data_IF_844539443065
#
_entry.id   IF_844539443065
#
_cell.length_a   1.000
_cell.length_b   1.000
_cell.length_c   1.000
_cell.angle_alpha   90.00
_cell.angle_beta   90.00
_cell.angle_gamma   90.00
#
_symmetry.space_group_name_H-M   'P 1'
#
loop_
_entity.id
_entity.type
_entity.pdbx_description
1 polymer ?
#
# COMPACT_ATOMS: atom_id res chain seq x y z
N UNK A 1 -1.76 6.05 -6.88
CA UNK A 1 -1.45 5.94 -8.24
C UNK A 1 -2.06 6.29 -9.67
N UNK A 2 -3.69 6.52 -9.73
CA UNK A 2 -4.20 7.06 -10.99
C UNK A 2 -3.56 8.44 -11.30
N UNK A 3 -3.26 9.22 -10.55
CA UNK A 3 -1.95 10.91 -10.86
C UNK A 3 -0.84 10.21 -11.22
N UNK A 4 -0.27 9.61 -11.09
CA UNK A 4 1.17 8.64 -11.23
C UNK A 4 1.13 8.20 -12.74
N UNK A 5 0.34 7.11 -12.72
CA UNK A 5 -0.56 6.91 -14.10
C UNK A 5 -0.49 8.09 -15.21
N UNK A 6 -1.25 9.25 -14.84
CA UNK A 6 -1.43 10.18 -15.81
C UNK A 6 -0.22 11.84 -15.86
N UNK A 7 0.51 10.81 -15.58
CA UNK A 7 2.02 12.05 -15.42
C UNK A 7 3.09 10.98 -16.03
N UNK A 8 3.07 9.89 -15.81
CA UNK A 8 3.78 8.82 -16.72
C UNK A 8 3.21 9.20 -18.55
N UNK A 9 2.09 9.44 -18.85
CA UNK A 9 1.48 9.75 -19.90
C UNK A 9 2.16 11.04 -20.54
N UNK A 10 1.78 12.25 -19.29
CA UNK A 10 2.69 13.93 -19.74
C UNK A 10 4.26 13.73 -19.66
N UNK A 11 5.23 12.95 -19.79
CA UNK A 11 6.58 12.55 -20.00
C UNK A 11 7.36 12.96 -19.05
N UNK A 12 6.66 13.95 -17.74
CA UNK A 12 7.06 15.00 -17.26
C UNK A 12 8.22 14.41 -15.84
N UNK A 13 9.33 14.31 -15.99
CA UNK A 13 10.33 13.78 -15.45
C UNK A 13 10.42 14.60 -13.50
N UNK A 14 10.16 15.47 -13.53
CA UNK A 14 9.67 16.21 -12.16
C UNK A 14 8.39 16.16 -11.52
N UNK A 15 7.73 16.21 -12.27
CA UNK A 15 6.34 15.91 -11.72
C UNK A 15 6.47 14.20 -11.39
N UNK A 16 7.17 13.69 -12.07
CA UNK A 16 7.39 12.02 -11.40
C UNK A 16 7.58 11.62 -9.98
N UNK A 17 9.07 12.53 -9.39
CA UNK A 17 9.87 12.73 -8.60
C UNK A 17 8.99 13.28 -7.32
N UNK A 18 8.20 14.25 -7.61
CA UNK A 18 7.46 14.83 -6.65
C UNK A 18 5.84 13.98 -6.62
N UNK A 19 5.54 13.28 -7.42
CA UNK A 19 4.42 12.46 -6.77
C UNK A 19 5.01 11.39 -6.36
N UNK A 20 5.64 10.60 -6.69
CA UNK A 20 6.72 9.79 -6.31
C UNK A 20 6.79 9.64 -4.83
N UNK A 21 7.79 10.57 -4.36
CA UNK A 21 7.74 11.11 -3.09
C UNK A 21 6.78 11.29 -2.31
N UNK A 22 6.00 11.74 -2.81
CA UNK A 22 4.55 11.78 -2.01
C UNK A 22 3.43 10.74 -1.55
N UNK A 23 3.92 9.89 -2.33
CA UNK A 23 3.06 8.80 -2.70
C UNK A 23 3.80 7.61 -2.10
N UNK A 24 5.46 7.62 -1.87
CA UNK A 24 6.06 7.11 -1.11
C UNK A 24 5.85 7.65 0.52
N UNK A 25 6.10 8.24 0.86
CA UNK A 25 6.21 9.03 1.95
C UNK A 25 4.73 8.70 2.87
N UNK A 26 3.23 8.81 1.99
CA UNK A 26 2.13 7.83 2.36
C UNK A 26 1.94 6.78 3.08
N UNK A 27 2.89 5.88 2.22
CA UNK A 27 2.79 4.63 2.06
C UNK A 27 3.91 3.72 3.25
N UNK A 28 4.99 4.64 3.59
CA UNK A 28 5.98 4.68 4.63
C UNK A 28 5.22 4.61 5.63
N UNK A 29 4.94 5.60 6.06
CA UNK A 29 4.65 5.84 7.49
C UNK A 29 2.73 5.22 7.85
N UNK A 30 2.27 5.19 7.17
CA UNK A 30 1.15 3.93 7.64
C UNK A 30 1.71 2.27 8.47
N UNK A 31 3.01 2.05 7.44
CA UNK A 31 3.89 0.95 8.01
C UNK A 31 3.81 0.58 9.86
N UNK A 32 4.63 1.87 10.33
CA UNK A 32 4.79 1.79 11.68
C UNK A 32 3.47 2.16 13.17
N UNK A 33 2.31 2.92 12.28
CA UNK A 33 1.09 2.47 12.69
C UNK A 33 0.34 1.28 12.50
N UNK A 34 0.66 0.66 11.52
CA UNK A 34 -0.09 -0.95 11.41
C UNK A 34 0.79 -1.63 12.72
N UNK A 35 1.82 -1.59 13.02
CA UNK A 35 2.82 -2.69 14.05
C UNK A 35 2.50 -1.75 15.12
N UNK A 36 2.31 -0.82 15.85
CA UNK A 36 1.76 -0.63 16.90
C UNK A 36 0.20 -0.95 17.21
N UNK A 37 -0.54 -0.73 16.00
CA UNK A 37 -1.95 -1.40 16.14
C UNK A 37 -2.01 -2.37 16.69
N UNK A 38 -1.10 -3.43 15.60
CA UNK A 38 -1.46 -4.93 16.08
C UNK A 38 -0.26 -5.05 17.07
N UNK A 39 0.40 -4.93 17.43
CA UNK A 39 1.37 -5.22 19.09
C UNK A 39 0.04 -4.58 20.31
N UNK A 40 -0.76 -4.07 20.47
CA UNK A 40 -1.68 -3.50 20.78
C UNK A 40 -3.07 -4.46 21.29
N UNK A 41 -2.99 -4.84 19.72
CA UNK A 41 -4.39 -5.93 19.57
C UNK A 41 -3.88 -7.57 20.21
N UNK A 42 -2.56 -7.70 19.86
CA UNK A 42 -1.95 -8.99 20.46
C UNK A 42 -1.82 -8.98 22.26
N UNK A 43 -1.87 -7.85 22.44
CA UNK A 43 -1.59 -8.00 23.92
C UNK A 43 -2.02 -8.87 25.17
N UNK A 44 -1.06 -9.86 25.76
CA UNK A 44 -0.02 -9.47 26.41
C UNK A 44 1.16 -10.54 25.31
N UNK A 45 1.10 -10.88 24.15
CA UNK A 45 2.04 -11.36 23.46
C UNK A 45 3.37 -10.66 22.89
N UNK A 46 4.49 -11.44 22.51
CA UNK A 46 5.72 -10.49 22.31
C UNK A 46 5.76 -9.31 20.92
N UNK A 47 5.68 -8.44 21.18
CA UNK A 47 5.80 -7.55 20.05
C UNK A 47 6.74 -7.85 18.84
N UNK A 48 7.58 -8.73 18.95
CA UNK A 48 8.45 -9.20 18.23
C UNK A 48 7.96 -10.00 17.01
N UNK A 49 7.28 -11.21 17.98
CA UNK A 49 6.32 -12.08 16.97
C UNK A 49 5.19 -11.77 16.37
N UNK A 50 5.02 -10.43 16.46
CA UNK A 50 3.52 -9.97 16.04
C UNK A 50 3.99 -9.13 14.55
N UNK A 51 4.94 -8.77 15.15
CA UNK A 51 5.94 -7.71 14.15
C UNK A 51 6.46 -8.67 12.78
N UNK A 52 7.14 -9.37 13.18
CA UNK A 52 7.89 -10.97 12.77
C UNK A 52 6.34 -11.37 11.39
N UNK A 53 5.17 -11.56 11.93
CA UNK A 53 4.03 -11.98 11.49
C UNK A 53 3.68 -10.99 10.35
N UNK A 54 3.74 -10.01 10.94
CA UNK A 54 2.63 -8.61 10.18
C UNK A 54 4.13 -8.42 8.90
N UNK A 55 5.02 -8.19 9.15
CA UNK A 55 6.69 -8.06 8.00
C UNK A 55 6.65 -10.14 6.69
N UNK A 56 6.37 -10.97 7.46
CA UNK A 56 5.91 -12.31 6.62
C UNK A 56 5.01 -12.20 5.61
N UNK A 57 3.31 -11.36 5.99
CA UNK A 57 1.76 -11.60 5.02
C UNK A 57 2.59 -10.52 4.32
N UNK A 58 3.33 -8.86 4.69
CA UNK A 58 3.53 -8.39 3.80
C UNK A 58 4.62 -8.95 2.58
N UNK A 59 5.69 -8.99 2.57
CA UNK A 59 6.39 -9.79 1.92
C UNK A 59 5.42 -11.11 1.07
N UNK A 60 4.66 -11.58 1.38
CA UNK A 60 4.05 -12.87 0.88
C UNK A 60 3.05 -11.88 -0.12
N UNK A 61 2.25 -10.92 0.67
CA UNK A 61 1.57 -9.75 -0.66
C UNK A 61 2.34 -9.51 -1.59
N UNK A 62 3.47 -9.14 -1.12
CA UNK A 62 4.42 -8.29 -2.13
C UNK A 62 5.05 -9.41 -3.00
N UNK A 63 5.03 -10.27 -3.25
CA UNK A 63 5.47 -11.52 -4.12
C UNK A 63 4.04 -11.63 -5.08
N UNK A 64 2.70 -11.82 -4.22
CA UNK A 64 1.96 -12.30 -5.07
C UNK A 64 1.36 -11.09 -6.10
N UNK A 65 1.35 -9.81 -5.99
CA UNK A 65 1.07 -8.85 -6.16
C UNK A 65 1.99 -7.74 -7.13
N UNK A 66 3.23 -8.10 -6.68
CA UNK A 66 4.17 -7.63 -7.78
C UNK A 66 4.50 -8.72 -9.12
N UNK A 67 4.42 -10.13 -8.86
CA UNK A 67 4.24 -10.91 -10.14
C UNK A 67 2.99 -10.78 -10.40
N UNK A 68 1.82 -10.64 -9.67
CA UNK A 68 0.30 -10.62 -10.82
C UNK A 68 0.36 -8.99 -11.74
N UNK A 69 0.83 -7.89 -10.69
CA UNK A 69 0.90 -6.73 -11.62
C UNK A 69 2.30 -6.82 -13.32
N UNK A 70 3.35 -7.76 -12.69
CA UNK A 70 4.18 -7.35 -13.45
C UNK A 70 3.81 -8.78 -14.84
N UNK A 71 2.60 -9.53 -14.72
CA UNK A 71 2.19 -10.27 -15.59
C UNK A 71 1.62 -9.39 -16.63
N UNK A 72 0.80 -8.68 -15.92
CA UNK A 72 -0.34 -7.88 -16.62
C UNK A 72 0.23 -6.66 -17.27
N UNK A 73 1.08 -6.04 -16.59
CA UNK A 73 2.40 -5.09 -17.57
C UNK A 73 2.41 -5.93 -18.47
N UNK A 74 2.88 -7.13 -18.51
CA UNK A 74 3.50 -7.56 -20.00
C UNK A 74 2.43 -7.81 -20.95
N UNK A 75 1.44 -8.11 -20.38
CA UNK A 75 0.39 -8.26 -21.89
C UNK A 75 -0.88 -7.37 -22.11
N UNK A 76 -1.11 -6.88 -20.90
CA UNK A 76 -1.75 -5.24 -21.11
C UNK A 76 -1.13 -3.75 -21.26
N UNK A 77 0.02 -3.93 -21.19
CA UNK A 77 0.68 -2.23 -20.83
C UNK A 77 0.51 -1.73 -19.72
N UNK A 78 1.39 -0.85 -19.38
CA UNK A 78 1.83 -0.15 -17.59
C UNK A 78 0.10 0.39 -17.30
N UNK A 79 -1.09 0.70 -18.51
CA UNK A 79 -1.90 1.06 -17.95
C UNK A 79 -2.71 0.04 -16.49
N UNK A 80 -2.64 -1.49 -16.87
CA UNK A 80 -3.49 -2.20 -16.85
C UNK A 80 -3.35 -2.36 -15.95
N UNK A 81 -1.87 -2.76 -14.84
CA UNK A 81 -1.04 -2.74 -14.22
C UNK A 81 -1.13 -1.85 -13.06
N UNK A 82 -0.86 0.00 -13.84
CA UNK A 82 -1.37 0.39 -12.77
C UNK A 82 -2.70 0.55 -12.05
N UNK A 83 -3.59 0.36 -12.82
CA UNK A 83 -5.37 0.19 -12.65
C UNK A 83 -5.45 -0.71 -11.17
N UNK A 84 -4.80 -1.72 -11.56
CA UNK A 84 -5.00 -2.86 -10.25
C UNK A 84 -4.10 -2.60 -9.18
N UNK A 85 -3.64 -1.50 -9.50
CA UNK A 85 -3.00 -1.16 -8.19
C UNK A 85 -3.61 0.01 -7.39
N UNK A 86 -3.96 1.20 -8.76
CA UNK A 86 -5.04 1.44 -7.96
C UNK A 86 -6.75 1.59 -7.53
N UNK A 87 -6.81 0.62 -7.49
CA UNK A 87 -7.98 -0.49 -7.40
C UNK A 87 -7.60 -1.12 -5.59
N UNK A 88 -6.45 -1.89 -5.83
CA UNK A 88 -5.85 -1.94 -4.54
C UNK A 88 -5.36 -1.10 -3.53
N UNK A 89 -5.12 0.21 -3.75
CA UNK A 89 -4.51 0.81 -2.88
C UNK A 89 -5.62 1.91 -2.68
N UNK A 90 -7.17 2.15 -3.17
CA UNK A 90 -8.39 2.74 -3.36
C UNK A 90 -8.92 1.77 -1.94
N UNK A 91 -8.89 0.59 -2.25
CA UNK A 91 -9.49 -0.51 -1.19
C UNK A 91 -9.18 -0.56 0.04
N UNK A 92 -7.60 -0.21 0.32
CA UNK A 92 -6.74 0.02 1.29
C UNK A 92 -7.08 1.05 2.00
N UNK A 93 -7.49 2.41 1.17
CA UNK A 93 -7.68 3.74 1.83
C UNK A 93 -8.96 3.34 2.93
N UNK A 94 -10.23 3.23 1.98
CA UNK A 94 -11.27 2.76 2.38
C UNK A 94 -11.46 2.18 3.58
N UNK A 95 -10.85 0.82 3.47
CA UNK A 95 -10.51 0.21 4.89
C UNK A 95 -10.01 0.68 5.94
N UNK A 96 -8.83 1.53 5.62
CA UNK A 96 -8.67 2.67 7.13
C UNK A 96 -8.76 3.69 7.12
N UNK A 97 -10.26 3.81 6.34
CA UNK A 97 -11.16 5.21 7.09
C UNK A 97 -12.28 4.14 7.61
N UNK A 98 -12.51 2.82 7.80
CA UNK A 98 -13.89 2.31 8.70
C UNK A 98 -12.81 1.85 9.67
N UNK A 99 -11.42 1.52 10.33
CA UNK A 99 -10.80 1.08 10.60
C UNK A 99 -11.04 2.54 12.17
N UNK A 100 -10.82 4.13 11.23
CA UNK A 100 -10.39 4.52 11.65
C UNK A 100 -11.97 5.26 12.68
N UNK A 101 -13.14 4.80 12.27
CA UNK A 101 -14.31 5.31 12.36
C UNK A 101 -14.60 3.97 13.91
N UNK A 102 -14.35 2.56 13.55
CA UNK A 102 -14.45 2.20 14.87
C UNK A 102 -13.47 2.46 16.23
N UNK A 103 -12.63 2.89 16.20
CA UNK A 103 -11.56 3.13 16.80
C UNK A 103 -11.94 4.54 17.57
N UNK A 104 -13.07 5.55 16.90
CA UNK A 104 -13.21 6.70 17.90
C UNK A 104 -14.87 7.15 17.73
N UNK A 105 -15.53 6.29 17.00
CA UNK A 105 -16.81 5.81 17.77
C UNK A 105 -17.18 4.28 18.56
N UNK A 106 -16.57 3.92 18.58
CA UNK A 106 -15.95 2.62 19.80
C UNK A 106 -16.24 2.93 21.18
#
# INVERSE_FOLDING_TARGET
>A
MAVFTGVLQLRSMGLMFVISFVLGFTMTGFLPLGFEFAAELTYPENEGLTSGLLNASAQLFGIILTSGTSKLKSSYGSLAGNLLMTVLLFAGFVLMGELIRVLFHG
#
